data_IF_383901606805
#
_entry.id   IF_383901606805
#
_cell.length_a   1.000
_cell.length_b   1.000
_cell.length_c   1.000
_cell.angle_alpha   90.00
_cell.angle_beta   90.00
_cell.angle_gamma   90.00
#
_symmetry.space_group_name_H-M   'P 1'
#
loop_
_entity.id
_entity.type
_entity.pdbx_description
1 polymer ?
#
# COMPACT_ATOMS: atom_id res chain seq x y z
N UNK A 1 -16.67 -15.64 -22.70
CA UNK A 1 -15.65 -14.53 -22.34
C UNK A 1 -15.80 -14.45 -20.80
N UNK A 2 -14.46 -15.10 -19.88
CA UNK A 2 -15.22 -14.94 -18.04
C UNK A 2 -15.24 -13.04 -18.18
N UNK A 3 -15.56 -13.33 -16.40
CA UNK A 3 -15.83 -11.81 -16.02
C UNK A 3 -14.21 -11.13 -15.92
N UNK A 4 -13.67 -11.89 -15.65
CA UNK A 4 -12.23 -11.92 -15.63
C UNK A 4 -11.53 -11.07 -16.98
N UNK A 5 -11.45 -11.86 -18.26
CA UNK A 5 -11.55 -11.25 -19.62
C UNK A 5 -11.86 -9.77 -19.91
N UNK A 6 -13.34 -9.42 -19.45
CA UNK A 6 -13.93 -8.78 -19.79
C UNK A 6 -13.25 -7.56 -19.07
N UNK A 7 -12.91 -7.49 -17.56
CA UNK A 7 -12.71 -6.53 -16.41
C UNK A 7 -11.03 -6.12 -17.43
N UNK A 8 -10.11 -7.14 -17.88
CA UNK A 8 -8.50 -6.91 -18.27
C UNK A 8 -8.94 -5.89 -19.61
N UNK A 9 -9.94 -6.20 -20.75
CA UNK A 9 -9.93 -5.15 -21.71
C UNK A 9 -10.83 -4.65 -20.77
N UNK A 10 -10.99 -4.05 -20.42
CA UNK A 10 -11.80 -3.13 -19.60
C UNK A 10 -10.37 -2.03 -19.50
N UNK A 11 -9.37 -2.38 -18.33
CA UNK A 11 -8.19 -2.26 -17.79
C UNK A 11 -7.29 -1.77 -19.23
N UNK A 12 -7.09 -2.37 -20.19
CA UNK A 12 -6.56 -1.95 -21.89
C UNK A 12 -6.91 -0.01 -22.04
N UNK A 13 -8.36 -0.09 -21.73
CA UNK A 13 -8.50 1.07 -22.59
C UNK A 13 -8.33 2.15 -21.32
N UNK A 14 -8.41 2.14 -20.32
CA UNK A 14 -7.82 3.16 -18.90
C UNK A 14 -6.74 4.05 -19.08
N UNK A 15 -6.51 5.25 -18.80
CA UNK A 15 -5.17 6.13 -18.84
C UNK A 15 -4.82 6.03 -17.17
N UNK A 16 -3.53 5.09 -17.13
CA UNK A 16 -3.08 4.78 -15.67
C UNK A 16 -1.63 4.89 -15.64
N UNK A 17 -1.46 5.91 -16.09
CA UNK A 17 0.33 6.58 -16.80
C UNK A 17 0.90 7.15 -15.22
N UNK A 18 -0.01 7.16 -14.48
CA UNK A 18 0.49 7.65 -13.38
C UNK A 18 0.64 6.86 -12.08
N UNK A 19 0.17 6.09 -12.59
CA UNK A 19 -0.07 5.03 -11.12
C UNK A 19 1.41 3.86 -11.51
N UNK A 20 2.07 3.69 -11.65
CA UNK A 20 3.35 2.73 -11.88
C UNK A 20 4.30 3.36 -10.69
N UNK A 21 4.77 3.09 -10.01
CA UNK A 21 5.76 2.92 -8.73
C UNK A 21 5.48 4.79 -8.30
N UNK A 22 4.23 5.38 -7.99
CA UNK A 22 2.99 6.35 -7.82
C UNK A 22 2.91 5.94 -6.30
N UNK A 23 2.57 6.65 -5.49
CA UNK A 23 1.80 6.29 -3.98
C UNK A 23 0.46 6.60 -4.13
N UNK A 24 -0.44 5.88 -3.36
CA UNK A 24 -1.65 5.93 -3.46
C UNK A 24 -1.84 6.88 -2.24
N UNK A 25 -2.02 7.89 -2.23
CA UNK A 25 -2.11 9.45 -0.81
C UNK A 25 -3.56 9.60 -0.96
N UNK A 26 -3.98 10.38 -2.12
CA UNK A 26 -5.19 11.25 -2.65
C UNK A 26 -5.73 10.50 -3.32
N UNK A 27 -7.19 10.61 -2.78
CA UNK A 27 -8.44 10.02 -3.72
C UNK A 27 -8.53 10.93 -4.92
N UNK A 28 -8.90 11.92 -4.30
CA UNK A 28 -8.88 13.36 -4.86
C UNK A 28 -7.75 13.83 -5.98
N UNK A 29 -6.51 13.20 -5.75
CA UNK A 29 -5.85 13.40 -6.64
C UNK A 29 -5.42 12.60 -7.82
N UNK A 30 -6.34 11.32 -8.03
CA UNK A 30 -6.32 10.22 -9.06
C UNK A 30 -7.26 10.54 -10.61
N UNK A 31 -7.25 10.83 -11.27
CA UNK A 31 -8.14 10.51 -12.34
C UNK A 31 -8.80 9.34 -12.23
N UNK A 32 -10.39 10.07 -12.86
CA UNK A 32 -11.50 9.03 -12.48
C UNK A 32 -11.27 7.26 -13.29
N UNK A 33 -10.37 7.50 -14.80
CA UNK A 33 -9.82 6.16 -15.26
C UNK A 33 -8.53 5.40 -14.07
N UNK A 34 -8.15 6.74 -13.17
CA UNK A 34 -6.78 5.41 -11.99
C UNK A 34 -7.62 4.47 -10.97
N UNK A 35 -9.09 5.78 -10.27
CA UNK A 35 -10.21 4.89 -9.85
C UNK A 35 -10.71 3.62 -10.38
N UNK A 36 -11.24 3.66 -11.31
CA UNK A 36 -11.95 2.32 -12.04
C UNK A 36 -10.71 1.50 -12.73
N UNK A 37 -9.33 2.07 -12.72
CA UNK A 37 -8.50 0.71 -12.79
C UNK A 37 -7.97 0.42 -11.47
N UNK A 38 -8.23 0.93 -10.28
CA UNK A 38 -7.84 0.06 -8.92
C UNK A 38 -9.50 -1.06 -9.01
N UNK A 39 -10.53 -0.06 -8.92
CA UNK A 39 -11.72 -1.27 -8.80
C UNK A 39 -11.93 -2.18 -9.61
N UNK A 40 -11.27 -1.86 -10.82
CA UNK A 40 -11.26 -3.39 -12.02
C UNK A 40 -10.44 -4.05 -11.46
N UNK A 41 -9.15 -4.26 -11.20
CA UNK A 41 -8.51 -4.87 -10.83
C UNK A 41 -8.79 -5.93 -9.49
N UNK A 42 -9.35 -4.95 -8.44
CA UNK A 42 -10.00 -5.43 -7.01
C UNK A 42 -10.85 -6.92 -7.69
N UNK A 43 -11.96 -6.37 -8.24
CA UNK A 43 -12.55 -6.69 -9.38
C UNK A 43 -12.51 -7.98 -9.70
N UNK A 44 -11.42 -8.20 -10.69
CA UNK A 44 -10.59 -9.08 -11.38
C UNK A 44 -10.25 -10.21 -10.21
N UNK A 45 -9.39 -9.76 -9.29
CA UNK A 45 -8.82 -10.56 -8.29
C UNK A 45 -9.89 -11.28 -7.73
N UNK A 46 -11.16 -10.83 -6.89
CA UNK A 46 -12.38 -11.00 -6.19
C UNK A 46 -12.69 -12.54 -7.16
N UNK A 47 -13.38 -12.19 -8.40
CA UNK A 47 -13.75 -13.30 -8.98
C UNK A 47 -12.73 -14.19 -9.23
N UNK A 48 -10.97 -14.30 -9.61
CA UNK A 48 -10.41 -15.14 -9.35
C UNK A 48 -10.20 -16.12 -7.59
N UNK A 49 -10.63 -15.13 -7.16
CA UNK A 49 -10.38 -16.19 -5.91
C UNK A 49 -11.59 -17.12 -5.64
N UNK A 50 -13.58 -16.56 -6.20
CA UNK A 50 -14.01 -17.34 -5.97
C UNK A 50 -14.04 -18.27 -6.67
N UNK A 51 -13.22 -18.27 -7.82
CA UNK A 51 -12.78 -19.35 -8.44
C UNK A 51 -11.88 -20.56 -8.29
N UNK A 52 -11.40 -19.87 -7.13
CA UNK A 52 -10.82 -21.11 -6.58
C UNK A 52 -9.27 -20.71 -7.18
N UNK A 53 -9.01 -19.78 -8.33
CA UNK A 53 -7.53 -19.54 -8.93
C UNK A 53 -6.81 -18.98 -8.29
N UNK A 54 -5.72 -19.07 -8.32
CA UNK A 54 -4.07 -18.36 -7.17
C UNK A 54 -4.41 -16.80 -7.72
N UNK A 55 -4.63 -16.42 -6.29
CA UNK A 55 -4.29 -14.44 -7.13
C UNK A 55 -3.30 -14.19 -6.97
N UNK A 56 -1.93 -15.00 -6.27
CA UNK A 56 -0.18 -14.98 -6.55
C UNK A 56 0.22 -14.23 -7.37
N UNK A 57 0.72 -12.76 -7.45
CA UNK A 57 1.50 -12.30 -8.00
C UNK A 57 3.10 -11.76 -7.68
N UNK A 58 3.44 -12.15 -6.86
CA UNK A 58 4.38 -12.03 -5.82
C UNK A 58 5.12 -13.41 -5.74
N UNK A 59 5.99 -14.17 -5.61
CA UNK A 59 6.59 -15.42 -4.84
C UNK A 59 6.85 -15.13 -3.25
N UNK A 60 7.28 -13.80 -3.13
CA UNK A 60 8.23 -13.34 -2.03
C UNK A 60 7.84 -11.77 -1.33
N UNK A 61 8.29 -11.35 -0.23
CA UNK A 61 8.24 -10.23 0.05
C UNK A 61 7.29 -9.83 1.54
N UNK A 62 7.20 -8.33 1.46
CA UNK A 62 6.88 -8.25 2.73
C UNK A 62 5.94 -6.68 2.72
N UNK A 63 4.54 -6.69 3.06
CA UNK A 63 3.66 -5.44 3.64
C UNK A 63 3.77 -4.89 4.93
N UNK A 64 4.28 -4.16 4.96
CA UNK A 64 3.92 -3.25 6.36
C UNK A 64 3.01 -2.78 6.68
N UNK A 65 2.08 -3.14 7.98
CA UNK A 65 0.90 -1.93 8.25
C UNK A 65 1.11 -1.33 9.47
N UNK A 66 1.13 0.05 9.59
CA UNK A 66 1.43 1.56 10.30
C UNK A 66 -0.47 1.88 10.37
N UNK A 67 -0.91 1.12 11.50
CA UNK A 67 -2.25 1.74 11.85
C UNK A 67 -2.42 1.96 12.99
N UNK A 68 -1.88 4.00 13.28
CA UNK A 68 -1.54 4.34 14.65
C UNK A 68 -2.92 4.27 15.25
N UNK A 69 -4.55 3.87 15.00
CA UNK A 69 -5.32 3.51 15.63
C UNK A 69 -5.96 2.19 15.51
N UNK A 70 -6.72 1.97 16.44
CA UNK A 70 -7.31 0.88 16.40
C UNK A 70 -8.22 0.15 15.85
N UNK A 71 -8.17 -0.62 14.80
CA UNK A 71 -8.52 -0.84 13.67
C UNK A 71 -8.78 -2.44 13.63
N UNK A 72 -9.61 -3.11 13.68
CA UNK A 72 -9.65 -4.81 13.20
C UNK A 72 -9.78 -4.92 11.69
N UNK A 73 -10.66 -4.24 11.15
CA UNK A 73 -11.22 -4.09 9.86
C UNK A 73 -10.11 -3.84 8.96
N UNK A 74 -9.06 -2.42 8.94
CA UNK A 74 -8.57 -2.32 8.08
C UNK A 74 -7.36 -3.27 8.27
N UNK A 75 -6.62 -3.94 9.27
CA UNK A 75 -5.87 -4.80 10.06
C UNK A 75 -5.83 -6.04 8.72
N UNK A 76 -7.23 -6.54 9.33
CA UNK A 76 -7.30 -8.15 8.26
C UNK A 76 -7.82 -7.94 7.40
N UNK A 77 -8.29 -6.95 6.38
CA UNK A 77 -8.46 -6.21 5.11
C UNK A 77 -6.87 -6.36 4.49
N UNK A 78 -6.01 -6.13 5.29
CA UNK A 78 -4.55 -5.32 4.64
C UNK A 78 -4.02 -6.56 4.62
N UNK A 79 -3.83 -7.67 5.83
CA UNK A 79 -3.26 -8.78 5.89
C UNK A 79 -3.30 -9.62 4.53
N UNK A 80 -5.31 -9.83 4.88
CA UNK A 80 -5.71 -10.87 3.33
C UNK A 80 -5.13 -10.72 2.08
N UNK A 81 -5.40 -9.20 1.90
CA UNK A 81 -4.88 -8.53 0.23
C UNK A 81 -3.38 -8.91 0.13
N UNK A 82 -2.35 -8.61 1.06
CA UNK A 82 -1.01 -9.20 0.90
C UNK A 82 -0.82 -10.73 1.10
N UNK A 83 -1.35 -11.47 1.34
CA UNK A 83 -1.33 -12.52 1.76
C UNK A 83 -2.07 -13.58 0.20
N UNK A 84 -3.04 -12.89 -0.52
CA UNK A 84 -3.40 -13.66 -1.28
C UNK A 84 -2.62 -12.98 -2.64
N UNK A 85 -2.08 -11.96 -2.46
CA UNK A 85 -0.82 -11.71 -3.46
C UNK A 85 0.09 -12.21 -3.45
N UNK A 86 0.71 -13.10 -2.25
CA UNK A 86 2.00 -13.55 -2.03
C UNK A 86 3.11 -12.57 -1.01
N UNK A 87 2.33 -12.32 -0.42
CA UNK A 87 3.55 -11.36 0.14
C UNK A 87 3.07 -11.39 1.91
N UNK A 88 4.02 -11.31 2.86
CA UNK A 88 3.91 -11.55 3.58
C UNK A 88 3.78 -10.16 5.21
N UNK A 89 2.98 -10.02 6.12
CA UNK A 89 2.65 -9.29 6.60
C UNK A 89 3.41 -8.46 7.98
N UNK A 90 3.85 -7.74 8.33
CA UNK A 90 4.40 -7.35 9.74
C UNK A 90 3.22 -5.92 9.81
N UNK A 91 2.93 -6.04 11.68
CA UNK A 91 2.25 -4.94 11.76
C UNK A 91 3.25 -3.93 12.53
N UNK A 92 3.45 -2.86 11.97
CA UNK A 92 4.53 -1.64 12.87
C UNK A 92 3.84 -1.40 14.42
N UNK A 93 3.66 -1.45 15.48
CA UNK A 93 2.90 -1.03 16.63
C UNK A 93 3.73 -0.14 17.05
N UNK A 94 3.87 1.24 17.01
CA UNK A 94 4.45 2.24 17.63
C UNK A 94 4.50 2.12 19.57
N UNK A 95 3.79 1.41 20.27
CA UNK A 95 4.27 0.66 21.54
C UNK A 95 5.35 -0.30 21.41
N UNK A 96 5.50 -1.07 21.38
CA UNK A 96 6.52 -2.34 20.78
C UNK A 96 7.65 -1.75 20.05
N UNK A 97 8.15 -0.64 19.25
CA UNK A 97 9.42 -0.38 18.29
C UNK A 97 9.89 0.59 18.86
N UNK A 98 10.63 1.14 18.27
CA UNK A 98 11.72 2.14 18.70
C UNK A 98 11.14 3.38 18.43
N UNK A 99 10.03 4.14 17.76
CA UNK A 99 8.86 4.56 17.88
C UNK A 99 8.95 5.07 19.31
N UNK A 100 8.54 4.12 20.11
CA UNK A 100 8.37 4.59 21.67
C UNK A 100 9.63 4.98 22.43
N UNK A 101 10.60 4.77 21.87
CA UNK A 101 11.78 5.17 22.63
C UNK A 101 12.48 6.70 21.81
N UNK A 102 11.44 7.16 20.85
CA UNK A 102 11.89 8.77 20.16
C UNK A 102 12.53 8.49 18.67
N UNK A 103 12.41 7.25 18.15
CA UNK A 103 12.62 6.86 16.87
C UNK A 103 11.81 8.10 16.21
N UNK A 104 12.36 8.66 15.20
CA UNK A 104 11.31 9.93 14.16
C UNK A 104 10.54 9.03 13.21
N UNK A 105 10.01 9.86 12.92
CA UNK A 105 9.26 9.36 11.36
C UNK A 105 9.90 8.94 10.07
N UNK A 106 11.05 10.12 9.94
CA UNK A 106 11.85 9.90 8.92
C UNK A 106 13.37 8.89 9.65
N UNK A 107 13.42 8.07 10.60
CA UNK A 107 14.26 7.44 10.42
C UNK A 107 13.39 6.28 10.46
N UNK A 108 12.48 5.78 10.72
CA UNK A 108 11.34 4.54 10.84
C UNK A 108 11.06 4.32 9.36
N UNK A 109 10.89 5.54 8.44
CA UNK A 109 10.72 5.65 6.86
C UNK A 109 11.75 4.86 6.20
N UNK A 110 13.02 5.49 6.59
CA UNK A 110 14.15 4.86 5.52
C UNK A 110 14.46 3.60 6.20
N UNK A 111 14.16 3.02 7.58
CA UNK A 111 14.77 1.90 7.93
C UNK A 111 13.84 0.89 7.04
N UNK A 112 12.06 1.20 7.30
CA UNK A 112 11.52 -0.32 6.49
C UNK A 112 11.04 0.08 4.91
N UNK A 113 11.28 1.23 4.66
CA UNK A 113 12.02 1.06 3.20
C UNK A 113 12.78 -0.01 2.23
N UNK A 114 13.64 -0.62 3.33
CA UNK A 114 14.77 -1.42 3.09
C UNK A 114 14.21 -2.82 3.05
N UNK A 115 13.07 -3.32 3.17
CA UNK A 115 12.32 -4.09 3.56
C UNK A 115 11.16 -4.41 3.09
N UNK A 116 10.74 -3.64 2.97
CA UNK A 116 8.95 -3.50 2.77
C UNK A 116 8.96 -3.55 0.80
N UNK A 117 8.37 -4.33 0.21
CA UNK A 117 7.83 -3.68 -0.84
C UNK A 117 6.21 -3.21 -0.96
N UNK A 118 5.28 -2.92 -0.01
CA UNK A 118 4.21 -2.50 -0.05
C UNK A 118 4.36 -1.62 1.55
N UNK A 119 4.00 -0.63 1.91
CA UNK A 119 3.29 0.05 3.16
C UNK A 119 2.14 0.60 3.31
N UNK A 120 1.11 0.13 4.23
CA UNK A 120 -0.22 0.71 3.95
C UNK A 120 0.09 1.75 5.61
N UNK A 121 -0.67 3.00 5.43
CA UNK A 121 -0.54 3.74 6.23
C UNK A 121 -1.94 3.85 6.80
N UNK A 122 -2.37 3.95 8.65
CA UNK A 122 -3.95 4.62 9.23
C UNK A 122 -3.34 5.77 9.79
N UNK A 123 -3.62 6.86 9.84
CA UNK A 123 -3.56 7.74 11.12
C UNK A 123 -4.78 8.46 11.28
N UNK A 124 -5.57 8.26 12.20
CA UNK A 124 -6.74 8.95 12.41
C UNK A 124 -7.22 8.89 13.79
N UNK A 125 -5.88 9.18 14.94
CA UNK A 125 -5.92 9.36 16.00
C UNK A 125 -7.03 10.98 16.36
N UNK A 126 -6.07 11.39 15.42
CA UNK A 126 -6.45 13.21 15.71
C UNK A 126 -7.40 13.60 14.33
N UNK A 127 -8.55 13.83 14.69
CA UNK A 127 -8.97 14.86 13.42
C UNK A 127 -8.51 16.14 13.01
N UNK A 128 -8.41 15.79 11.08
CA UNK A 128 -7.31 16.44 10.79
C UNK A 128 -6.02 16.36 10.71
N UNK A 129 -5.08 15.46 11.52
CA UNK A 129 -4.02 15.24 11.54
C UNK A 129 -3.29 14.57 10.77
N UNK A 130 -4.20 13.05 9.85
CA UNK A 130 -3.90 12.18 9.94
C UNK A 130 -2.93 11.92 8.45
N UNK A 131 -2.84 12.96 7.67
CA UNK A 131 -2.60 13.06 6.59
C UNK A 131 -1.13 13.74 6.62
N UNK A 132 -0.98 14.28 8.26
CA UNK A 132 0.69 14.92 8.59
C UNK A 132 1.46 13.90 8.78
N UNK A 133 1.01 13.03 9.52
CA UNK A 133 2.15 11.74 9.20
C UNK A 133 2.24 10.94 8.15
N UNK A 134 1.25 10.62 7.23
CA UNK A 134 1.93 10.06 6.10
C UNK A 134 2.91 10.70 4.81
N UNK A 135 2.22 12.10 4.79
CA UNK A 135 2.68 13.17 3.77
C UNK A 135 4.19 13.27 4.97
N UNK A 136 4.76 13.53 5.95
CA UNK A 136 5.89 13.10 6.38
C UNK A 136 6.81 11.83 6.35
N UNK A 137 5.86 10.71 6.23
CA UNK A 137 6.76 9.63 5.91
C UNK A 137 7.05 9.58 4.38
N UNK A 138 6.07 9.75 3.48
CA UNK A 138 6.33 9.63 1.87
C UNK A 138 7.44 10.65 1.61
N UNK A 139 7.77 12.10 2.16
CA UNK A 139 8.13 12.96 1.96
C UNK A 139 9.44 12.71 2.24
N UNK A 140 10.24 11.35 3.36
CA UNK A 140 11.39 11.32 4.20
C UNK A 140 11.23 9.82 3.04
N UNK A 141 10.93 9.06 2.35
CA UNK A 141 10.87 8.39 1.32
C UNK A 141 11.67 9.03 0.12
N UNK A 142 10.54 9.82 -0.40
CA UNK A 142 11.32 10.36 -1.48
C UNK A 142 12.31 11.30 -1.56
N UNK A 143 12.79 12.17 -0.81
CA UNK A 143 13.86 12.82 -0.15
C UNK A 143 15.59 11.60 -0.02
N UNK A 144 15.16 10.73 0.74
CA UNK A 144 16.20 9.82 0.70
C UNK A 144 16.49 8.98 -0.52
N UNK A 145 15.43 8.51 -1.66
CA UNK A 145 15.61 7.94 -2.80
C UNK A 145 16.42 9.31 -3.37
N UNK A 146 15.89 10.50 -3.83
CA UNK A 146 16.20 11.43 -4.67
C UNK A 146 18.12 11.45 -3.97
N UNK A 147 18.41 11.99 -2.97
CA UNK A 147 20.17 11.59 -2.25
C UNK A 147 20.28 10.28 -2.73
N UNK A 148 19.92 9.36 -2.87
CA UNK A 148 20.57 8.07 -3.24
C UNK A 148 20.93 7.33 -2.19
N UNK A 149 20.80 7.71 -1.16
CA UNK A 149 20.96 6.98 0.22
C UNK A 149 19.99 6.04 0.34
N UNK A 150 18.65 5.63 -0.10
CA UNK A 150 17.87 4.76 -0.23
C UNK A 150 17.73 4.17 -1.63
N UNK A 151 18.03 3.02 -2.10
CA UNK A 151 18.15 1.98 -3.31
C UNK A 151 16.63 2.00 -3.96
N UNK A 152 15.65 1.62 -3.32
CA UNK A 152 14.35 1.30 -3.64
C UNK A 152 13.25 2.31 -3.47
N UNK A 153 11.95 2.46 -3.58
CA UNK A 153 11.17 3.41 -3.04
C UNK A 153 9.49 1.56 -2.64
N UNK A 154 9.49 1.80 -1.48
CA UNK A 154 8.41 0.83 -1.65
C UNK A 154 6.74 1.19 -2.07
#
# INVERSE_FOLDING_TARGET
>A
MSKTEKLTQRLEKLKTNGMYRNDFYWTWDKSGDELEAIFAVADALRDLRERNISTRVFDSGLGISIFRDNSTRTRFSFASACNLLGLEVSDLDEKTSQIAHGETVRETANMVSFMADVIGIRDDMFIEEGHKYQKTFMDALDEGYEKGILEQRP
#
